data_IF_480408094385
#
_entry.id   IF_480408094385
#
_cell.length_a   1.000
_cell.length_b   1.000
_cell.length_c   1.000
_cell.angle_alpha   90.00
_cell.angle_beta   90.00
_cell.angle_gamma   90.00
#
_symmetry.space_group_name_H-M   'P 1'
#
loop_
_entity.id
_entity.type
_entity.pdbx_description
1 polymer ?
#
# COMPACT_ATOMS: atom_id res chain seq x y z
N UNK A 1 -10.91 -5.00 14.87
CA UNK A 1 -10.79 -5.19 13.24
C UNK A 1 -10.26 -3.63 13.38
N UNK A 2 -8.57 -3.21 12.36
CA UNK A 2 -8.33 -2.09 11.73
C UNK A 2 -9.49 -1.56 10.72
N UNK A 3 -9.73 -0.36 10.55
CA UNK A 3 -10.09 0.03 9.61
C UNK A 3 -8.84 0.32 8.13
N UNK A 4 -9.05 -0.46 7.61
CA UNK A 4 -7.65 -0.14 6.27
C UNK A 4 -8.50 0.99 5.18
N UNK A 5 -8.21 2.09 5.36
CA UNK A 5 -8.61 3.44 4.74
C UNK A 5 -7.91 3.40 3.32
N UNK A 6 -7.28 2.36 3.02
CA UNK A 6 -6.44 2.03 1.38
C UNK A 6 -7.35 1.35 0.97
N UNK A 7 -7.54 1.58 -0.25
CA UNK A 7 -7.98 0.34 -1.15
C UNK A 7 -7.26 -0.79 -1.69
N UNK A 8 -6.11 -0.52 -1.54
CA UNK A 8 -4.90 -1.68 -1.49
C UNK A 8 -4.05 -1.95 -0.64
N UNK A 9 -4.52 -3.14 -0.07
CA UNK A 9 -3.08 -3.69 1.27
C UNK A 9 -2.47 -4.68 0.65
N UNK A 10 -1.04 -4.46 1.36
CA UNK A 10 0.07 -5.02 0.84
C UNK A 10 0.95 -5.60 1.91
N UNK A 11 1.22 -6.85 1.96
CA UNK A 11 2.25 -7.48 3.11
C UNK A 11 3.74 -6.49 3.04
N UNK A 12 4.70 -6.21 3.99
CA UNK A 12 5.80 -5.63 3.64
C UNK A 12 7.34 -6.77 3.18
N UNK A 13 6.54 -8.04 3.76
CA UNK A 13 7.50 -8.90 2.72
C UNK A 13 6.76 -8.93 1.14
N UNK A 14 5.81 -8.64 0.91
CA UNK A 14 5.64 -8.46 -0.75
C UNK A 14 6.22 -7.33 -1.42
N UNK A 15 5.70 -6.36 -0.51
CA UNK A 15 6.67 -4.40 -0.44
C UNK A 15 8.08 -5.17 -0.76
N UNK A 16 8.77 -5.80 0.06
CA UNK A 16 10.22 -5.82 0.22
C UNK A 16 10.79 -6.84 -1.34
N UNK A 17 9.71 -7.67 -1.79
CA UNK A 17 10.21 -8.57 -2.63
C UNK A 17 10.39 -7.13 -4.54
N UNK A 18 9.43 -6.64 -4.48
CA UNK A 18 9.32 -6.04 -5.35
C UNK A 18 8.25 -4.98 -5.35
N UNK A 19 8.72 -3.98 -5.01
CA UNK A 19 8.36 -2.52 -4.73
C UNK A 19 7.52 -2.07 -6.04
N UNK A 20 8.30 -2.10 -7.11
CA UNK A 20 8.16 -1.58 -8.65
C UNK A 20 6.59 -2.02 -9.04
N UNK A 21 6.64 -3.31 -8.86
CA UNK A 21 5.30 -4.05 -9.06
C UNK A 21 3.83 -3.61 -8.15
N UNK A 22 4.35 -3.19 -7.10
CA UNK A 22 3.32 -3.02 -6.15
C UNK A 22 2.58 -1.60 -6.24
N UNK A 23 3.84 -0.50 -6.56
CA UNK A 23 3.73 0.85 -7.33
C UNK A 23 2.81 0.86 -8.52
N UNK A 24 3.17 0.02 -9.47
CA UNK A 24 2.64 -0.02 -11.09
C UNK A 24 1.21 -0.72 -11.01
N UNK A 25 0.79 -1.65 -10.21
CA UNK A 25 -0.48 -2.38 -9.52
C UNK A 25 -1.43 -1.50 -8.63
N UNK A 26 -0.55 -0.39 -8.07
CA UNK A 26 -1.25 0.61 -7.31
C UNK A 26 -2.21 1.37 -7.96
N UNK A 27 -1.47 1.88 -9.63
CA UNK A 27 -2.07 2.77 -10.35
C UNK A 27 -2.61 4.26 -9.74
N UNK A 28 -1.92 4.78 -9.00
CA UNK A 28 -2.44 6.07 -8.62
C UNK A 28 -3.09 6.01 -7.16
N UNK A 29 -3.63 4.74 -6.56
CA UNK A 29 -4.48 4.47 -5.29
C UNK A 29 -3.20 4.40 -4.33
N UNK A 30 -4.06 5.12 -2.97
CA UNK A 30 -3.22 4.54 -1.90
C UNK A 30 -3.03 3.31 -1.51
N UNK A 31 -1.67 2.56 -0.88
CA UNK A 31 -1.86 1.78 -0.25
C UNK A 31 -1.59 1.18 0.79
N UNK A 32 -2.19 0.29 2.04
CA UNK A 32 -1.46 0.06 3.27
C UNK A 32 -0.43 -1.14 3.07
N UNK A 33 0.43 -0.65 3.53
CA UNK A 33 1.89 -1.58 4.32
C UNK A 33 1.47 -2.55 5.44
N UNK A 34 1.01 -4.10 5.45
CA UNK A 34 0.93 -4.74 6.70
C UNK A 34 2.31 -5.15 6.87
N UNK A 35 2.45 -5.10 8.39
CA UNK A 35 3.17 -5.95 9.40
C UNK A 35 2.27 -6.99 10.06
N UNK A 36 2.70 -8.56 9.92
CA UNK A 36 1.88 -9.33 10.35
C UNK A 36 0.21 -9.27 10.81
N UNK A 37 -0.56 -8.96 9.68
CA UNK A 37 -1.74 -8.44 9.71
C UNK A 37 -2.09 -6.76 10.49
N UNK A 38 -1.40 -6.95 10.84
CA UNK A 38 -1.24 -4.68 11.03
C UNK A 38 -0.64 -3.78 10.41
N UNK A 39 -1.53 -2.78 10.83
CA UNK A 39 -1.36 -1.42 9.45
C UNK A 39 0.26 -1.37 10.03
N UNK A 40 1.18 -0.92 9.38
CA UNK A 40 2.21 -0.20 9.77
C UNK A 40 2.60 1.12 8.66
N UNK A 41 1.98 1.55 7.82
CA UNK A 41 2.36 2.33 7.10
C UNK A 41 1.13 2.46 5.93
N UNK A 42 1.43 3.68 5.09
CA UNK A 42 0.42 4.12 3.66
C UNK A 42 1.56 4.57 2.60
N UNK A 43 1.36 4.02 1.72
CA UNK A 43 2.04 4.57 0.81
C UNK A 43 1.00 5.65 0.03
N UNK A 44 0.99 6.29 -0.55
CA UNK A 44 0.44 7.51 -1.17
C UNK A 44 0.98 8.02 -1.93
N UNK A 45 -0.04 7.89 -3.59
CA UNK A 45 0.05 9.13 -4.97
C UNK A 45 0.94 9.94 -4.71
N UNK A 46 2.13 10.21 -5.54
CA UNK A 46 2.82 11.83 -5.47
C UNK A 46 2.03 12.84 -5.73
N UNK A 47 1.33 12.57 -7.12
CA UNK A 47 0.00 13.47 -7.24
C UNK A 47 -0.99 13.10 -7.06
N UNK A 48 -2.12 13.73 -6.06
CA UNK A 48 -3.67 13.91 -5.98
C UNK A 48 -4.21 14.12 -7.66
N UNK A 49 -4.72 13.53 -8.65
CA UNK A 49 -6.00 13.98 -9.34
C UNK A 49 -7.00 14.90 -8.64
N UNK A 50 -6.71 15.68 -8.79
CA UNK A 50 -7.55 16.86 -8.38
C UNK A 50 -9.19 16.49 -9.17
#
# INVERSE_FOLDING_TARGET
>A
MQRVEAEIAVSVSDLKKNPTAIVDNARGNTVAVLNHNRIMAYMVPAAKRR
#
